data_IF_264635930519
#
_entry.id   IF_264635930519
#
_cell.length_a   1.000
_cell.length_b   1.000
_cell.length_c   1.000
_cell.angle_alpha   90.00
_cell.angle_beta   90.00
_cell.angle_gamma   90.00
#
_symmetry.space_group_name_H-M   'P 1'
#
loop_
_entity.id
_entity.type
_entity.pdbx_description
1 polymer ?
#
# COMPACT_ATOMS: atom_id res chain seq x y z
N UNK A 1 -18.00 57.23 -5.21
CA UNK A 1 -18.25 55.92 -4.43
C UNK A 1 -18.68 55.21 -5.83
N UNK A 2 -19.42 54.94 -7.00
CA UNK A 2 -18.88 54.67 -8.07
C UNK A 2 -17.85 53.68 -8.77
N UNK A 3 -16.88 54.48 -9.05
CA UNK A 3 -15.36 53.86 -9.45
C UNK A 3 -15.17 53.13 -8.14
N UNK A 4 -14.94 53.63 -7.11
CA UNK A 4 -14.42 52.30 -5.93
C UNK A 4 -15.19 50.90 -5.91
N UNK A 5 -16.92 51.16 -5.95
CA UNK A 5 -17.32 50.04 -6.09
C UNK A 5 -17.23 49.13 -7.89
N UNK A 6 -16.99 49.34 -8.31
CA UNK A 6 -16.48 48.99 -9.80
C UNK A 6 -15.15 48.19 -9.74
N UNK A 7 -14.04 49.34 -9.29
CA UNK A 7 -13.03 48.29 -8.87
C UNK A 7 -12.83 47.27 -7.76
N UNK A 8 -13.44 47.09 -6.72
CA UNK A 8 -13.70 46.27 -5.82
C UNK A 8 -14.53 44.90 -6.50
N UNK A 9 -15.49 45.20 -7.50
CA UNK A 9 -16.11 44.35 -8.47
C UNK A 9 -15.16 43.34 -9.03
N UNK A 10 -13.96 44.19 -9.92
CA UNK A 10 -13.34 43.44 -10.24
C UNK A 10 -12.31 42.55 -9.93
N UNK A 11 -11.56 42.88 -8.13
CA UNK A 11 -10.62 42.03 -7.46
C UNK A 11 -11.76 41.06 -6.75
N UNK A 12 -12.79 41.07 -6.65
CA UNK A 12 -13.42 40.11 -6.27
C UNK A 12 -13.66 39.17 -7.63
N UNK A 13 -13.98 39.50 -8.78
CA UNK A 13 -13.96 38.85 -10.10
C UNK A 13 -12.75 37.50 -10.24
N UNK A 14 -11.57 38.55 -10.08
CA UNK A 14 -10.04 38.37 -9.91
C UNK A 14 -10.05 37.36 -9.02
N UNK A 15 -10.33 36.95 -7.71
CA UNK A 15 -10.07 36.26 -6.24
C UNK A 15 -11.23 34.79 -6.88
N UNK A 16 -12.18 34.91 -7.70
CA UNK A 16 -13.00 33.56 -7.81
C UNK A 16 -12.63 32.98 -8.89
N UNK A 17 -12.10 34.04 -9.71
CA UNK A 17 -11.74 33.14 -11.03
C UNK A 17 -10.14 32.44 -10.50
N UNK A 18 -9.56 33.46 -9.55
CA UNK A 18 -8.13 32.37 -9.22
C UNK A 18 -8.36 31.05 -8.11
N UNK A 19 -9.32 31.42 -7.64
CA UNK A 19 -9.90 30.05 -6.71
C UNK A 19 -10.81 29.01 -7.32
N UNK A 20 -11.54 29.49 -8.34
CA UNK A 20 -12.02 28.48 -9.77
C UNK A 20 -10.81 28.15 -10.10
N UNK A 21 -9.97 28.39 -10.64
CA UNK A 21 -8.78 28.02 -11.27
C UNK A 21 -7.91 26.75 -10.53
N UNK A 22 -8.00 27.46 -9.41
CA UNK A 22 -6.98 26.31 -8.68
C UNK A 22 -7.94 25.20 -8.22
N UNK A 23 -9.48 25.31 -7.87
CA UNK A 23 -10.29 23.75 -7.90
C UNK A 23 -10.13 23.19 -8.99
N UNK A 24 -10.18 24.19 -10.15
CA UNK A 24 -10.11 23.10 -11.97
C UNK A 24 -9.22 22.07 -11.42
N UNK A 25 -7.51 22.95 -11.36
CA UNK A 25 -6.49 22.12 -11.53
C UNK A 25 -6.44 20.83 -10.44
N UNK A 26 -6.56 21.13 -8.90
CA UNK A 26 -6.85 20.05 -8.25
C UNK A 26 -7.86 19.00 -8.85
N UNK A 27 -8.98 19.32 -9.38
CA UNK A 27 -10.01 18.11 -9.64
C UNK A 27 -9.29 17.04 -11.01
N UNK A 28 -8.61 17.99 -11.99
CA UNK A 28 -8.01 17.58 -13.07
C UNK A 28 -6.57 16.74 -12.34
N UNK A 29 -5.93 16.95 -11.80
CA UNK A 29 -4.77 15.99 -10.75
C UNK A 29 -5.62 14.85 -10.28
N UNK A 30 -6.49 15.09 -9.60
CA UNK A 30 -7.23 14.20 -9.19
C UNK A 30 -7.79 12.87 -10.15
N UNK A 31 -8.40 13.25 -11.40
CA UNK A 31 -8.90 12.34 -12.63
C UNK A 31 -7.46 12.14 -13.63
N UNK A 32 -6.43 12.93 -13.26
CA UNK A 32 -5.41 12.08 -14.03
C UNK A 32 -4.73 10.86 -12.64
N UNK A 33 -4.82 10.98 -11.56
CA UNK A 33 -4.13 10.35 -11.05
C UNK A 33 -4.96 8.89 -11.05
N UNK A 34 -6.76 8.69 -11.02
CA UNK A 34 -7.84 7.87 -11.16
C UNK A 34 -7.38 7.37 -12.66
N UNK A 35 -6.57 8.14 -13.31
CA UNK A 35 -6.67 7.11 -14.77
C UNK A 35 -5.75 6.15 -15.13
N UNK A 36 -4.56 7.40 -13.95
CA UNK A 36 -2.80 6.26 -14.21
C UNK A 36 -3.16 5.16 -13.08
N UNK A 37 -3.69 5.03 -12.30
CA UNK A 37 -3.49 4.12 -11.07
C UNK A 37 -4.96 2.79 -11.91
N UNK A 38 -5.93 3.01 -12.35
CA UNK A 38 -7.20 2.62 -12.74
C UNK A 38 -6.38 1.82 -14.15
N UNK A 39 -5.46 2.22 -14.83
CA UNK A 39 -4.92 1.36 -16.30
C UNK A 39 -4.02 0.53 -15.70
N UNK A 40 -3.35 0.83 -14.98
CA UNK A 40 -1.85 -0.26 -14.28
C UNK A 40 -3.00 -1.76 -13.63
N UNK A 41 -3.76 -1.23 -12.78
CA UNK A 41 -4.83 -2.02 -12.41
C UNK A 41 -5.79 -2.89 -13.28
N UNK A 42 -6.10 -2.47 -14.78
CA UNK A 42 -6.47 -3.11 -15.69
C UNK A 42 -4.98 -4.19 -16.26
N UNK A 43 -4.29 -3.63 -16.31
CA UNK A 43 -2.91 -4.32 -16.81
C UNK A 43 -2.83 -5.79 -16.00
N UNK A 44 -2.45 -4.88 -14.45
CA UNK A 44 -2.72 -6.20 -13.72
C UNK A 44 -3.67 -7.55 -14.33
N UNK A 45 -5.24 -7.56 -13.98
CA UNK A 45 -5.53 -8.10 -14.15
C UNK A 45 -5.68 -9.07 -15.77
N UNK A 46 -5.55 -7.52 -16.81
CA UNK A 46 -4.93 -8.79 -17.92
C UNK A 46 -4.09 -10.02 -18.15
N UNK A 47 -2.99 -9.34 -17.18
CA UNK A 47 -1.39 -10.22 -17.37
C UNK A 47 -2.17 -11.36 -16.29
N UNK A 48 -3.01 -11.21 -15.27
CA UNK A 48 -3.84 -12.40 -14.30
C UNK A 48 -4.40 -13.27 -14.92
N UNK A 49 -5.44 -12.70 -16.05
CA UNK A 49 -6.01 -13.87 -16.97
C UNK A 49 -5.21 -14.57 -18.43
N UNK A 50 -4.43 -14.00 -18.68
CA UNK A 50 -3.27 -14.45 -19.53
C UNK A 50 -2.48 -15.70 -19.16
N UNK A 51 -2.24 -15.40 -17.43
CA UNK A 51 -1.57 -16.36 -16.85
C UNK A 51 -2.40 -17.53 -16.71
N UNK A 52 -3.69 -17.55 -16.10
CA UNK A 52 -4.53 -18.34 -16.20
C UNK A 52 -5.03 -18.96 -17.17
N UNK A 53 -5.42 -18.64 -18.70
CA UNK A 53 -5.53 -18.94 -19.91
C UNK A 53 -4.16 -20.06 -20.47
N UNK A 54 -3.07 -19.63 -19.87
CA UNK A 54 -1.86 -20.01 -20.65
C UNK A 54 -1.04 -21.68 -19.25
N UNK A 55 -1.64 -21.34 -17.94
CA UNK A 55 -1.45 -22.54 -17.48
C UNK A 55 -2.74 -23.78 -17.59
N UNK A 56 -3.97 -23.00 -18.16
CA UNK A 56 -4.86 -23.99 -18.12
C UNK A 56 -4.59 -24.60 -19.92
N UNK A 57 -3.84 -24.12 -20.74
CA UNK A 57 -3.73 -24.84 -22.33
C UNK A 57 -2.81 -25.70 -21.72
N UNK A 58 -1.93 -25.63 -20.90
CA UNK A 58 -0.62 -26.44 -20.81
C UNK A 58 -0.99 -28.10 -20.01
N UNK A 59 -2.07 -27.93 -19.33
CA UNK A 59 -2.63 -29.30 -18.92
C UNK A 59 -3.24 -30.45 -19.43
N UNK A 60 -3.00 -30.56 -20.85
CA UNK A 60 -3.55 -31.80 -21.45
C UNK A 60 -2.43 -32.66 -21.40
N UNK A 61 -2.65 -33.69 -20.05
CA UNK A 61 -2.11 -34.87 -20.01
C UNK A 61 -3.55 -35.80 -19.85
N UNK A 62 -3.81 -36.53 -20.33
CA UNK A 62 -4.36 -37.39 -20.49
C UNK A 62 -5.08 -37.94 -19.05
N UNK A 63 -6.54 -37.96 -18.68
CA UNK A 63 -6.97 -38.75 -17.46
C UNK A 63 -7.23 -40.36 -18.18
N UNK A 64 -6.33 -40.91 -17.51
CA UNK A 64 -6.38 -42.57 -17.30
C UNK A 64 -6.66 -42.73 -16.35
N UNK A 65 -7.56 -43.70 -15.86
CA UNK A 65 -8.50 -43.91 -14.56
C UNK A 65 -7.20 -44.87 -13.95
N UNK A 66 -7.41 -44.64 -12.78
CA UNK A 66 -6.67 -45.93 -11.21
C UNK A 66 -7.32 -45.48 -9.86
N UNK A 67 -8.31 -45.73 -9.87
CA UNK A 67 -8.42 -46.17 -8.56
C UNK A 67 -7.87 -45.33 -7.20
N UNK A 68 -8.61 -45.66 -5.88
CA UNK A 68 -8.23 -44.84 -4.82
C UNK A 68 -7.51 -45.23 -3.62
N UNK A 69 -6.45 -44.67 -3.27
CA UNK A 69 -5.88 -44.93 -2.21
C UNK A 69 -5.74 -43.91 -1.02
N UNK A 70 -6.37 -43.76 0.46
CA UNK A 70 -6.91 -42.94 1.58
C UNK A 70 -5.43 -43.00 2.05
N UNK A 71 -5.00 -41.50 2.61
CA UNK A 71 -4.49 -40.55 3.55
C UNK A 71 -2.87 -40.50 2.70
N UNK A 72 -2.84 -39.57 2.39
CA UNK A 72 -1.63 -38.71 3.00
C UNK A 72 -2.00 -37.13 3.07
N UNK A 73 -1.75 -36.55 3.87
CA UNK A 73 -1.73 -34.42 4.57
C UNK A 73 -1.20 -34.53 3.16
N UNK A 74 -1.95 -33.52 2.38
CA UNK A 74 -1.61 -32.77 1.58
C UNK A 74 -0.65 -31.38 1.85
N UNK A 75 0.82 -31.53 2.49
CA UNK A 75 1.17 -30.14 2.28
C UNK A 75 0.75 -29.34 1.32
N UNK A 76 0.27 -28.41 1.03
CA UNK A 76 0.08 -27.31 -0.34
C UNK A 76 0.60 -26.63 -0.38
N UNK A 77 2.61 -27.61 -1.04
CA UNK A 77 3.43 -26.91 -1.38
C UNK A 77 3.32 -27.09 -2.94
N UNK A 78 2.27 -26.21 -3.93
CA UNK A 78 2.08 -26.48 -5.20
C UNK A 78 2.90 -25.10 -5.72
N UNK A 79 4.34 -25.90 -6.49
CA UNK A 79 4.79 -24.80 -6.96
C UNK A 79 4.32 -23.63 -8.48
N UNK A 80 2.84 -23.69 -8.20
CA UNK A 80 1.69 -23.17 -9.06
C UNK A 80 1.13 -21.84 -8.84
N UNK A 81 1.68 -21.14 -7.75
CA UNK A 81 1.18 -20.11 -7.43
C UNK A 81 1.76 -19.16 -7.81
N UNK A 82 2.59 -19.28 -9.02
CA UNK A 82 3.47 -17.76 -9.58
C UNK A 82 2.51 -17.07 -10.69
N UNK A 83 1.90 -16.46 -10.09
CA UNK A 83 1.61 -15.16 -11.40
C UNK A 83 2.68 -14.43 -11.44
N UNK A 84 2.93 -14.36 -12.45
CA UNK A 84 3.82 -13.30 -12.68
C UNK A 84 3.43 -11.53 -12.99
N UNK A 85 3.25 -11.20 -12.08
CA UNK A 85 2.75 -9.81 -12.01
C UNK A 85 4.31 -8.83 -11.55
N UNK A 86 4.65 -9.05 -12.78
CA UNK A 86 5.99 -8.53 -12.71
C UNK A 86 5.86 -6.99 -13.46
N UNK A 87 5.17 -5.71 -13.08
CA UNK A 87 5.41 -4.46 -14.02
C UNK A 87 6.89 -4.04 -14.26
N UNK A 88 7.90 -4.77 -14.08
CA UNK A 88 9.48 -4.07 -14.55
C UNK A 88 10.15 -3.86 -15.94
N UNK A 89 9.02 -4.26 -16.65
CA UNK A 89 8.77 -3.55 -18.40
C UNK A 89 8.51 -2.19 -18.33
N UNK A 90 7.45 -2.07 -17.18
CA UNK A 90 6.92 -0.29 -16.92
C UNK A 90 7.79 0.67 -16.76
N UNK A 91 8.57 -0.42 -15.59
CA UNK A 91 9.11 0.83 -14.67
C UNK A 91 9.92 -0.23 -13.51
N UNK A 92 11.15 -0.49 -13.79
CA UNK A 92 12.49 -1.25 -12.98
C UNK A 92 12.25 -0.96 -11.60
N UNK A 93 11.58 0.21 -10.91
CA UNK A 93 11.50 0.33 -9.67
C UNK A 93 10.10 -0.53 -8.87
N UNK A 94 9.65 -0.81 -9.75
CA UNK A 94 8.39 -1.92 -9.39
C UNK A 94 9.03 -2.88 -8.31
N UNK A 95 8.16 -3.09 -7.26
CA UNK A 95 8.85 -4.37 -6.44
C UNK A 95 7.94 -5.02 -6.18
N UNK A 96 6.79 -4.77 -6.08
CA UNK A 96 5.58 -5.67 -6.03
C UNK A 96 3.98 -4.81 -5.83
N UNK A 97 2.80 -5.69 -5.36
CA UNK A 97 1.72 -5.05 -5.35
C UNK A 97 1.20 -4.44 -3.98
N UNK A 98 0.31 -3.68 -3.59
CA UNK A 98 -0.51 -3.83 -2.19
C UNK A 98 -1.24 -3.81 -2.72
N UNK A 99 -2.25 -4.82 -1.72
CA UNK A 99 -4.02 -4.66 -1.66
C UNK A 99 -4.44 -5.12 -0.01
N UNK A 100 -5.46 -4.49 0.35
CA UNK A 100 -5.91 -3.99 1.49
C UNK A 100 -7.73 -4.81 1.21
N UNK A 101 -7.96 -5.70 2.57
CA UNK A 101 -8.91 -6.46 2.41
C UNK A 101 -10.03 -5.02 3.09
N UNK A 102 -11.35 -4.26 2.35
CA UNK A 102 -12.17 -3.87 2.57
C UNK A 102 -12.12 -2.48 2.44
N UNK A 103 -10.80 -1.94 1.48
CA UNK A 103 -10.22 -0.81 1.59
C UNK A 103 -10.63 -0.71 -0.41
N UNK A 104 -10.23 0.83 -0.69
CA UNK A 104 -9.52 1.27 -1.86
C UNK A 104 -8.05 0.43 -2.31
N UNK A 105 -7.35 0.33 -1.07
CA UNK A 105 -5.99 0.42 -1.58
C UNK A 105 -5.80 -0.95 -2.17
N UNK A 106 -5.57 -0.57 -3.33
CA UNK A 106 -4.90 -2.02 -4.58
C UNK A 106 -3.93 -1.18 -5.46
N UNK A 107 -2.85 -1.31 -5.05
CA UNK A 107 -2.25 -0.16 -6.66
C UNK A 107 -0.25 -0.83 -5.70
N UNK A 108 0.29 -0.36 -7.10
CA UNK A 108 1.47 -0.90 -7.12
C UNK A 108 2.61 -0.51 -6.42
N UNK A 109 3.66 -1.24 -6.06
CA UNK A 109 4.50 -0.90 -4.31
C UNK A 109 6.25 -0.43 -5.98
N UNK A 110 6.78 0.67 -5.45
CA UNK A 110 7.77 1.23 -5.96
C UNK A 110 8.66 1.20 -5.10
N UNK A 111 10.30 1.63 -5.56
CA UNK A 111 11.02 1.80 -4.34
C UNK A 111 12.11 2.57 -5.03
N UNK A 112 12.67 3.77 -4.84
CA UNK A 112 13.76 4.92 -5.23
C UNK A 112 14.88 4.56 -4.19
N UNK A 113 15.99 5.66 -4.47
CA UNK A 113 17.38 5.13 -3.48
C UNK A 113 17.11 6.26 -2.90
N UNK A 114 15.99 6.68 -2.01
CA UNK A 114 15.50 7.76 -1.86
C UNK A 114 13.85 7.89 -1.20
N UNK A 115 13.29 8.63 0.00
CA UNK A 115 11.95 7.97 0.17
C UNK A 115 11.39 9.54 0.32
N UNK A 116 11.58 10.52 -1.23
CA UNK A 116 11.33 11.40 -1.66
C UNK A 116 10.75 11.62 -3.19
N UNK A 117 11.53 10.84 -4.15
CA UNK A 117 11.18 10.43 -5.43
C UNK A 117 9.61 9.90 -5.83
N UNK A 118 9.11 9.35 -5.04
CA UNK A 118 7.82 8.59 -5.41
C UNK A 118 6.53 9.29 -4.87
N UNK A 119 7.07 10.59 -3.98
CA UNK A 119 5.99 11.32 -3.54
C UNK A 119 5.18 12.11 -4.43
N UNK A 120 5.78 12.22 -5.48
CA UNK A 120 4.72 13.09 -6.62
C UNK A 120 5.14 12.61 -8.08
N UNK A 121 5.54 11.23 -8.41
CA UNK A 121 5.56 10.85 -9.55
C UNK A 121 4.65 9.41 -9.53
N UNK A 122 4.19 8.91 -10.70
CA UNK A 122 3.37 8.09 -11.13
C UNK A 122 4.50 7.13 -11.67
N UNK A 123 4.17 5.58 -11.59
CA UNK A 123 4.74 4.38 -11.59
C UNK A 123 5.26 4.75 -13.33
N UNK A 124 5.08 5.76 -14.18
CA UNK A 124 6.03 5.88 -15.40
C UNK A 124 6.58 7.34 -15.14
N UNK A 125 7.06 7.51 -14.12
CA UNK A 125 7.77 8.61 -13.45
C UNK A 125 7.60 9.98 -13.56
N UNK A 126 6.38 10.02 -14.57
CA UNK A 126 5.58 11.55 -14.34
C UNK A 126 5.21 12.21 -12.91
N UNK A 127 5.24 13.23 -13.18
CA UNK A 127 4.61 14.34 -12.04
C UNK A 127 2.96 13.82 -12.20
N UNK A 128 3.10 13.78 -10.97
CA UNK A 128 1.65 13.82 -10.22
C UNK A 128 1.35 13.71 -8.84
N UNK A 129 0.38 15.07 -8.35
CA UNK A 129 0.38 15.13 -7.05
C UNK A 129 0.59 13.93 -5.98
N UNK A 130 -0.52 12.94 -6.08
CA UNK A 130 -0.70 12.01 -5.75
C UNK A 130 0.63 10.89 -5.31
N UNK A 131 1.78 11.37 -5.88
CA UNK A 131 2.29 10.55 -6.19
C UNK A 131 2.68 8.93 -6.46
N UNK A 132 2.71 7.64 -5.49
CA UNK A 132 2.97 6.68 -5.74
C UNK A 132 2.72 5.59 -4.05
N UNK A 133 2.49 4.47 -4.21
CA UNK A 133 2.74 4.08 -3.03
C UNK A 133 4.38 3.20 -3.28
N UNK A 134 5.10 3.33 -2.38
CA UNK A 134 6.65 3.23 -2.48
C UNK A 134 7.03 3.22 -0.78
N UNK A 135 8.35 1.94 -1.26
CA UNK A 135 8.55 0.76 -0.34
C UNK A 135 10.03 2.18 0.44
N UNK A 136 10.42 2.05 1.84
CA UNK A 136 11.26 2.27 2.03
C UNK A 136 12.62 2.09 1.58
N UNK A 137 13.68 3.18 1.20
CA UNK A 137 14.76 3.16 0.18
C UNK A 137 15.98 2.36 1.07
N UNK A 138 15.58 2.24 2.56
CA UNK A 138 16.38 1.29 3.49
C UNK A 138 16.25 -0.84 3.27
N UNK A 139 14.78 -0.76 2.66
CA UNK A 139 14.36 -2.09 2.71
C UNK A 139 15.17 -2.78 1.47
N UNK A 140 15.30 -4.02 1.62
CA UNK A 140 15.80 -4.74 0.66
C UNK A 140 14.44 -5.87 0.34
N UNK A 141 14.00 -4.71 -0.48
CA UNK A 141 12.13 -5.78 -0.66
C UNK A 141 11.35 -5.58 0.17
N UNK A 142 10.84 -7.09 0.38
CA UNK A 142 9.84 -7.62 1.75
C UNK A 142 10.87 -8.43 2.77
N UNK A 143 12.14 -8.42 2.21
CA UNK A 143 12.73 -9.22 3.44
C UNK A 143 13.37 -9.12 4.42
N UNK A 144 13.28 -8.15 5.40
CA UNK A 144 13.64 -7.32 6.35
C UNK A 144 12.51 -7.66 7.37
N UNK A 145 13.15 -7.44 8.73
CA UNK A 145 12.53 -7.47 10.11
C UNK A 145 11.09 -6.45 9.97
N UNK A 146 11.72 -4.77 9.70
CA UNK A 146 10.11 -4.55 9.32
C UNK A 146 10.74 -3.45 7.94
N UNK A 147 9.98 -4.45 7.17
CA UNK A 147 9.47 -3.79 5.70
C UNK A 147 8.14 -2.25 5.96
N UNK A 148 8.75 -1.16 5.39
CA UNK A 148 7.72 0.03 5.79
C UNK A 148 7.27 0.71 3.96
N UNK A 149 6.26 0.69 4.09
CA UNK A 149 5.46 1.05 2.71
C UNK A 149 4.69 2.93 3.21
N UNK A 150 5.00 3.60 2.35
CA UNK A 150 4.69 5.02 2.32
C UNK A 150 3.62 5.16 1.48
N UNK A 151 2.62 5.88 1.66
CA UNK A 151 1.16 6.40 0.62
C UNK A 151 1.48 7.62 1.20
N UNK A 152 0.24 8.96 0.24
CA UNK A 152 -0.08 9.57 0.71
C UNK A 152 -1.37 9.85 1.05
N UNK A 153 -1.84 10.66 1.99
CA UNK A 153 -3.22 10.67 2.30
C UNK A 153 -4.05 11.62 1.69
N UNK A 154 -4.74 11.52 0.36
CA UNK A 154 -5.37 12.11 -0.27
C UNK A 154 -6.87 12.40 0.54
N UNK A 155 -7.31 13.40 -0.41
CA UNK A 155 -8.66 13.85 0.54
C UNK A 155 -10.31 12.90 -0.07
N UNK A 156 -9.65 12.84 -0.93
CA UNK A 156 -10.86 11.89 -1.99
C UNK A 156 -10.72 10.08 -1.94
N UNK A 157 -9.67 9.91 -0.60
CA UNK A 157 -9.59 8.80 -0.06
C UNK A 157 -8.55 7.58 -0.83
N UNK A 158 -7.44 8.16 -1.86
CA UNK A 158 -6.76 7.48 -2.63
C UNK A 158 -5.76 7.37 -2.16
N UNK A 159 -4.99 6.21 -2.73
CA UNK A 159 -3.53 6.07 -2.25
C UNK A 159 -3.79 5.54 -0.99
N UNK A 160 -2.72 5.97 0.11
CA UNK A 160 -3.25 4.98 1.74
C UNK A 160 -4.44 6.11 2.44
N UNK A 161 -5.35 6.92 1.88
CA UNK A 161 -6.49 7.60 2.19
C UNK A 161 -7.26 6.90 3.54
N UNK A 162 -7.42 5.75 2.85
CA UNK A 162 -8.29 4.55 3.67
C UNK A 162 -7.56 3.83 4.99
N UNK A 163 -6.39 4.06 4.76
CA UNK A 163 -5.80 3.74 6.50
C UNK A 163 -6.69 4.09 7.74
N UNK A 164 -7.28 5.54 7.93
CA UNK A 164 -7.59 5.98 8.68
C UNK A 164 -9.01 4.69 9.01
N UNK A 165 -9.81 3.96 8.32
CA UNK A 165 -10.52 3.43 8.41
C UNK A 165 -10.27 2.84 9.59
N UNK A 166 -9.61 2.47 9.54
CA UNK A 166 -8.73 0.84 10.82
C UNK A 166 -8.68 1.54 12.12
N UNK A 167 -8.53 3.10 12.23
CA UNK A 167 -9.16 3.61 13.59
C UNK A 167 -10.60 3.11 13.89
N UNK A 168 -11.79 2.77 13.73
CA UNK A 168 -12.81 2.34 13.55
C UNK A 168 -12.63 0.93 14.19
N UNK A 169 -13.50 0.65 15.53
CA UNK A 169 -13.22 -0.84 16.16
C UNK A 169 -14.02 -1.94 14.83
N UNK A 170 -14.92 -1.69 14.58
CA UNK A 170 -15.48 -2.61 13.60
C UNK A 170 -15.11 -2.70 12.70
N UNK A 171 -14.64 -1.76 11.69
CA UNK A 171 -13.39 -2.26 10.29
C UNK A 171 -12.45 -2.63 10.71
N UNK A 172 -11.65 -2.64 12.16
CA UNK A 172 -10.34 -3.36 12.13
C UNK A 172 -10.87 -4.33 12.63
N UNK A 173 -11.84 -5.08 13.27
CA UNK A 173 -11.90 -6.52 13.88
C UNK A 173 -12.28 -6.89 12.41
N UNK A 174 -13.13 -6.44 11.23
CA UNK A 174 -13.56 -7.02 10.36
C UNK A 174 -12.70 -7.25 9.14
N UNK A 175 -11.85 -6.39 9.00
CA UNK A 175 -10.97 -6.13 8.44
C UNK A 175 -9.31 -6.27 8.75
N UNK A 176 -8.56 -6.93 8.84
CA UNK A 176 -6.91 -7.68 9.15
C UNK A 176 -6.07 -7.73 8.27
N UNK A 177 -6.45 -7.89 7.13
CA UNK A 177 -5.35 -8.42 6.29
C UNK A 177 -4.93 -7.71 5.61
N UNK A 178 -3.71 -7.99 4.61
CA UNK A 178 -2.76 -7.15 4.09
C UNK A 178 -2.16 -7.91 2.89
N UNK A 179 -2.19 -7.76 2.29
CA UNK A 179 -1.54 -8.45 0.73
C UNK A 179 -0.26 -8.46 -0.04
N UNK A 180 0.63 -7.97 -0.22
CA UNK A 180 1.76 -8.25 -0.97
C UNK A 180 1.87 -9.30 -2.20
N UNK A 181 1.61 -9.00 -3.10
CA UNK A 181 2.47 -9.69 -4.32
C UNK A 181 3.54 -9.35 -4.73
N UNK A 182 4.74 -10.38 -4.72
CA UNK A 182 5.98 -9.78 -5.51
C UNK A 182 6.02 -10.13 -6.75
N UNK A 183 6.99 -9.43 -7.26
CA UNK A 183 7.34 -9.76 -8.96
C UNK A 183 7.46 -11.42 -9.61
N UNK A 184 7.90 -11.84 -8.55
CA UNK A 184 7.86 -13.17 -8.88
C UNK A 184 6.90 -14.38 -8.58
N UNK A 185 5.22 -13.43 -8.04
CA UNK A 185 4.35 -14.12 -7.87
C UNK A 185 4.22 -14.92 -6.62
N UNK A 186 4.69 -14.43 -5.65
CA UNK A 186 5.00 -14.92 -4.13
C UNK A 186 3.94 -14.17 -3.37
N UNK A 187 2.76 -14.93 -3.16
CA UNK A 187 1.94 -14.17 -2.21
C UNK A 187 1.78 -13.93 -0.45
N UNK A 188 2.20 -12.56 0.20
CA UNK A 188 2.97 -12.79 1.30
C UNK A 188 1.19 -11.81 1.99
N UNK A 189 0.82 -12.66 2.29
CA UNK A 189 -0.36 -12.27 3.68
C UNK A 189 0.50 -11.87 5.04
N UNK A 190 -0.69 -10.63 5.44
CA UNK A 190 0.08 -10.17 6.76
C UNK A 190 -1.18 -9.23 7.49
N UNK A 191 -1.43 -9.93 8.78
CA UNK A 191 -2.00 -9.69 9.79
C UNK A 191 -1.76 -8.28 10.29
N UNK A 192 -2.60 -7.45 10.80
CA UNK A 192 -2.48 -6.11 11.32
C UNK A 192 -2.76 -6.44 13.20
N UNK A 193 -1.82 -6.41 13.71
CA UNK A 193 -1.89 -6.48 15.25
C UNK A 193 -1.49 -5.03 16.23
N UNK A 194 -1.65 -3.28 15.04
CA UNK A 194 -1.25 -2.49 15.64
C UNK A 194 -2.19 -1.18 14.71
N UNK A 195 -2.65 -0.10 15.34
CA UNK A 195 -2.98 0.82 14.31
C UNK A 195 -3.02 2.07 15.56
N UNK A 196 -2.68 3.27 14.83
CA UNK A 196 -1.96 4.43 16.00
C UNK A 196 -2.13 5.73 14.98
N UNK A 197 -2.10 6.71 15.74
CA UNK A 197 -1.70 8.35 15.36
C UNK A 197 -0.13 8.56 15.96
N UNK A 198 0.49 8.96 15.06
CA UNK A 198 1.51 9.81 16.05
C UNK A 198 1.81 10.73 15.07
N UNK A 199 3.31 11.55 16.09
CA UNK A 199 4.15 12.30 15.00
C UNK A 199 5.04 11.56 14.12
N UNK A 200 5.37 12.54 13.28
CA UNK A 200 6.35 11.76 12.16
C UNK A 200 8.25 11.77 12.85
N UNK A 201 7.96 12.29 14.67
CA UNK A 201 9.78 11.86 14.76
C UNK A 201 9.61 10.85 15.81
N UNK A 202 8.13 10.00 15.97
CA UNK A 202 8.37 9.03 16.61
C UNK A 202 8.90 7.83 15.52
N UNK A 203 10.09 7.02 16.59
CA UNK A 203 10.94 5.91 15.57
C UNK A 203 10.02 4.80 15.29
N UNK A 204 8.91 4.42 14.58
CA UNK A 204 8.19 3.79 13.91
C UNK A 204 8.78 3.26 12.46
N UNK A 205 9.72 3.41 12.18
CA UNK A 205 10.23 3.07 10.75
C UNK A 205 11.66 2.74 10.55
N UNK A 206 11.76 2.40 11.88
CA UNK A 206 13.30 1.68 12.01
C UNK A 206 13.12 0.14 11.43
N UNK A 207 14.04 0.16 9.95
CA UNK A 207 13.98 -1.13 9.46
C UNK A 207 14.94 -2.45 9.50
N UNK A 208 16.27 -2.33 10.29
CA UNK A 208 17.30 -2.98 11.01
C UNK A 208 17.33 -2.62 12.79
N UNK A 209 17.61 -3.97 13.02
CA UNK A 209 17.89 -4.16 14.53
C UNK A 209 19.31 -4.65 15.07
N UNK A 210 20.10 -4.37 15.68
CA UNK A 210 21.49 -4.89 15.83
C UNK A 210 21.18 -6.11 16.66
N UNK A 211 20.16 -6.20 17.48
CA UNK A 211 19.55 -7.98 17.85
C UNK A 211 18.11 -7.54 17.61
N UNK A 212 18.24 -9.34 18.74
CA UNK A 212 16.63 -9.68 18.99
C UNK A 212 15.97 -8.76 19.87
N UNK A 213 17.00 -8.44 21.08
CA UNK A 213 16.48 -7.93 21.89
C UNK A 213 16.42 -6.76 21.60
N UNK A 214 16.87 -5.98 20.72
CA UNK A 214 16.51 -4.41 20.50
C UNK A 214 14.94 -4.26 19.15
N UNK A 215 14.84 -5.22 18.81
CA UNK A 215 13.67 -5.97 17.81
C UNK A 215 12.37 -6.13 18.91
N UNK A 216 12.44 -6.80 19.45
CA UNK A 216 12.06 -7.44 20.62
C UNK A 216 11.20 -5.99 21.33
N UNK A 217 12.24 -5.23 21.61
CA UNK A 217 11.86 -3.84 21.83
C UNK A 217 11.07 -3.09 21.37
N UNK A 218 11.42 -2.92 20.22
CA UNK A 218 10.45 -1.96 19.35
C UNK A 218 8.97 -2.60 19.13
N UNK A 219 8.88 -4.10 18.61
CA UNK A 219 7.87 -4.37 18.77
C UNK A 219 6.57 -3.95 19.82
N UNK A 220 7.58 -4.39 21.16
CA UNK A 220 6.28 -3.59 22.42
C UNK A 220 6.31 -2.59 22.60
N UNK A 221 6.81 -1.52 21.67
CA UNK A 221 6.61 -0.20 21.69
C UNK A 221 5.53 -0.17 20.66
N UNK A 222 5.53 -0.31 19.15
CA UNK A 222 4.74 -0.39 18.55
C UNK A 222 3.14 -1.19 19.04
N UNK A 223 2.93 -1.69 19.39
CA UNK A 223 2.15 -2.70 20.33
C UNK A 223 1.67 -2.06 20.65
N UNK A 224 2.23 -1.79 22.26
CA UNK A 224 1.40 -0.76 23.51
C UNK A 224 1.18 0.69 22.58
N UNK A 225 1.64 1.23 21.22
CA UNK A 225 0.60 2.22 21.00
C UNK A 225 -0.55 2.19 20.19
N UNK A 226 -0.47 1.01 19.89
CA UNK A 226 -1.74 0.77 19.01
C UNK A 226 -3.42 1.03 20.31
N UNK A 227 -4.28 1.86 19.40
CA UNK A 227 -5.51 1.83 19.65
C UNK A 227 -6.53 0.44 20.48
N UNK A 228 -5.94 -0.52 19.91
CA UNK A 228 -6.33 -2.07 19.91
C UNK A 228 -5.47 -2.74 20.47
N UNK A 229 -6.21 -3.57 21.91
CA UNK A 229 -5.41 -4.24 21.97
C UNK A 229 -5.91 -6.07 20.78
N UNK A 230 -4.87 -6.60 20.35
CA UNK A 230 -4.75 -7.68 19.76
C UNK A 230 -4.75 -8.95 20.22
N UNK A 231 -5.10 -10.00 19.68
CA UNK A 231 -4.50 -11.53 20.00
C UNK A 231 -3.80 -12.17 19.23
N UNK A 232 -3.03 -11.07 17.77
CA UNK A 232 -1.92 -11.59 16.82
C UNK A 232 -0.58 -11.38 17.95
N UNK A 233 0.00 -12.52 17.77
CA UNK A 233 1.43 -12.81 18.67
C UNK A 233 2.05 -12.04 17.53
N UNK A 234 3.01 -11.47 18.07
CA UNK A 234 4.45 -10.67 17.62
C UNK A 234 5.47 -11.34 17.84
N UNK A 235 6.44 -11.71 17.97
CA UNK A 235 7.74 -12.33 18.48
C UNK A 235 9.00 -11.54 17.61
N UNK A 236 10.80 -11.71 17.81
CA UNK A 236 11.69 -11.19 17.31
C UNK A 236 11.97 -12.23 16.12
N UNK A 237 11.25 -13.31 16.04
CA UNK A 237 11.07 -13.99 15.01
C UNK A 237 10.38 -14.06 13.57
N UNK A 238 9.69 -12.78 13.75
CA UNK A 238 8.78 -12.60 12.68
C UNK A 238 9.03 -11.17 12.28
N UNK A 239 8.95 -11.59 10.76
CA UNK A 239 9.20 -10.14 10.01
C UNK A 239 7.15 -9.32 10.09
N UNK A 240 7.29 -8.01 10.07
CA UNK A 240 6.51 -7.21 10.11
C UNK A 240 6.55 -6.34 8.68
N UNK A 241 5.36 -5.73 8.59
CA UNK A 241 4.84 -4.54 7.40
C UNK A 241 4.28 -3.18 8.60
N UNK A 242 5.17 -2.12 8.39
CA UNK A 242 4.67 -0.97 8.57
C UNK A 242 4.01 -0.17 7.50
N UNK A 243 2.56 0.50 7.27
CA UNK A 243 2.11 0.88 6.85
C UNK A 243 2.41 2.73 6.79
N UNK A 244 2.55 3.61 6.79
CA UNK A 244 2.84 5.05 7.05
C UNK A 244 1.93 5.86 5.64
N UNK A 245 1.35 7.12 6.70
CA UNK A 245 0.24 7.81 5.85
C UNK A 245 0.64 8.99 6.59
N UNK A 246 0.34 10.22 5.89
CA UNK A 246 -0.30 11.41 6.60
C UNK A 246 -1.22 11.33 7.35
N UNK A 247 -1.66 12.32 8.56
CA UNK A 247 -2.85 12.62 9.17
C UNK A 247 -3.04 13.85 9.34
N UNK A 248 -4.12 14.54 9.33
CA UNK A 248 -4.75 15.90 10.21
C UNK A 248 -5.06 16.18 11.41
N UNK A 249 -5.21 15.25 12.06
CA UNK A 249 -5.46 15.35 13.43
C UNK A 249 -4.57 16.26 14.58
N UNK A 250 -3.37 16.38 13.53
CA UNK A 250 -2.27 17.68 14.60
C UNK A 250 -1.19 18.46 13.20
N UNK A 251 -0.66 18.87 13.70
CA UNK A 251 0.90 18.88 12.90
C UNK A 251 1.43 18.00 12.87
N UNK A 252 2.10 17.60 11.44
CA UNK A 252 2.94 16.35 11.20
C UNK A 252 2.41 15.19 11.50
N UNK A 253 1.17 14.97 12.04
CA UNK A 253 0.51 13.75 12.46
C UNK A 253 0.62 12.60 11.41
N UNK A 254 0.45 11.63 11.62
CA UNK A 254 1.17 10.22 10.87
C UNK A 254 -0.10 8.92 11.63
N UNK A 255 -0.52 8.40 10.62
CA UNK A 255 -1.59 7.57 10.17
C UNK A 255 -0.77 6.28 10.14
N UNK A 256 -0.12 5.28 11.28
CA UNK A 256 0.32 4.13 10.96
C UNK A 256 0.05 2.89 11.32
N UNK A 257 -0.02 2.00 10.43
CA UNK A 257 -0.74 0.04 10.84
C UNK A 257 0.79 -0.22 10.45
N UNK A 258 0.90 -1.41 11.65
CA UNK A 258 1.80 -2.61 11.81
C UNK A 258 1.04 -3.90 11.84
N UNK A 259 1.48 -5.09 10.51
CA UNK A 259 1.01 -6.04 10.33
C UNK A 259 1.89 -7.16 10.40
N UNK A 260 1.93 -8.74 10.76
CA UNK A 260 2.88 -9.46 10.76
C UNK A 260 2.73 -10.12 9.62
N UNK A 261 3.69 -11.15 9.27
CA UNK A 261 3.74 -12.18 8.20
C UNK A 261 3.13 -13.24 8.42
N UNK A 262 2.31 -13.89 8.01
CA UNK A 262 1.70 -15.19 8.60
C UNK A 262 2.23 -16.06 7.48
N UNK A 263 2.82 -16.36 6.47
CA UNK A 263 3.09 -17.15 5.67
C UNK A 263 4.36 -17.18 4.42
#
# INVERSE_FOLDING_TARGET
>A
MKKARILINIVLIIALLFGSYNIISKVLDYKKADRVYDNIKKIKEEREKQFVSSAQSNNNYKVGNSEVDDNKEVKQNSPYNKTTLDLSDINKDYRGWIDIDGTNIDYPVLQAKDNSYYLKKDINKNYLPSGSIFLDYRNNRFEDSNTVIYGHYMRNNTMFGELKKFKDKKFFDKNNKIYIETPDGQKLEYKIFSVYTTDANYNYIQTSFNSKSDYKQFLNKIKNKSLYNTNVEVSENDKILTLSTCSYEFENARTVIHAKLVN
#
